data_IF_817387597850
#
_entry.id   IF_817387597850
#
_cell.length_a   1.000
_cell.length_b   1.000
_cell.length_c   1.000
_cell.angle_alpha   90.00
_cell.angle_beta   90.00
_cell.angle_gamma   90.00
#
_symmetry.space_group_name_H-M   'P 1'
#
loop_
_entity.id
_entity.type
_entity.pdbx_description
1 polymer ?
#
# COMPACT_ATOMS: atom_id res chain seq x y z
N UNK A 1 -37.73 -8.64 -9.08
CA UNK A 1 -37.09 -7.51 -9.07
C UNK A 1 -35.62 -6.77 -9.16
N UNK A 2 -35.35 -6.94 -10.36
CA UNK A 2 -33.69 -6.72 -10.91
C UNK A 2 -33.43 -5.23 -10.54
N UNK A 3 -32.35 -5.03 -9.43
CA UNK A 3 -31.58 -4.19 -8.93
C UNK A 3 -30.81 -3.88 -10.40
N UNK A 4 -31.36 -2.40 -10.87
CA UNK A 4 -30.21 -2.21 -11.97
C UNK A 4 -28.91 -1.30 -11.09
N UNK A 5 -27.92 -1.62 -11.57
CA UNK A 5 -27.00 -1.75 -11.00
C UNK A 5 -26.43 -0.16 -11.87
N UNK A 6 -26.59 1.06 -10.76
CA UNK A 6 -26.39 2.32 -11.07
C UNK A 6 -25.07 2.78 -11.65
N UNK A 7 -25.28 2.67 -12.73
CA UNK A 7 -23.48 3.27 -13.33
C UNK A 7 -23.69 4.34 -13.01
N UNK A 8 -22.66 4.66 -12.14
CA UNK A 8 -22.27 6.34 -12.11
C UNK A 8 -21.66 7.10 -12.93
N UNK A 9 -21.57 7.69 -13.74
CA UNK A 9 -20.63 8.65 -14.71
C UNK A 9 -19.45 8.78 -14.12
N UNK A 10 -18.55 8.23 -14.90
CA UNK A 10 -17.00 8.91 -14.24
C UNK A 10 -16.52 9.87 -14.92
N UNK A 11 -16.77 10.61 -14.27
CA UNK A 11 -16.39 12.18 -14.42
C UNK A 11 -15.16 12.50 -15.04
N UNK A 12 -14.87 13.12 -16.10
CA UNK A 12 -13.63 13.87 -16.77
C UNK A 12 -12.61 14.10 -15.52
N UNK A 13 -11.27 13.80 -14.91
CA UNK A 13 -10.43 14.38 -14.38
C UNK A 13 -10.19 13.73 -12.89
N UNK A 14 -9.92 14.01 -12.14
CA UNK A 14 -9.48 13.48 -10.63
C UNK A 14 -10.53 13.29 -10.06
N UNK A 15 -11.65 13.19 -10.42
CA UNK A 15 -12.99 12.40 -9.67
C UNK A 15 -12.93 10.93 -10.29
N UNK A 16 -12.05 10.22 -11.13
CA UNK A 16 -11.96 8.89 -11.34
C UNK A 16 -11.02 8.51 -10.62
N UNK A 17 -9.89 9.24 -9.82
CA UNK A 17 -9.28 8.76 -9.06
C UNK A 17 -10.07 8.58 -7.84
N UNK A 18 -11.13 9.22 -7.61
CA UNK A 18 -11.54 9.74 -5.91
C UNK A 18 -12.50 7.99 -5.98
N UNK A 19 -13.40 7.68 -6.96
CA UNK A 19 -13.40 6.44 -7.16
C UNK A 19 -12.72 5.53 -7.23
N UNK A 20 -11.82 4.88 -7.75
CA UNK A 20 -10.59 3.80 -7.88
C UNK A 20 -10.39 3.84 -6.03
N UNK A 21 -10.21 4.73 -5.26
CA UNK A 21 -9.27 4.85 -3.94
C UNK A 21 -11.10 4.48 -3.04
N UNK A 22 -12.04 4.57 -3.48
CA UNK A 22 -13.36 4.01 -2.45
C UNK A 22 -13.44 2.55 -2.59
N UNK A 23 -13.53 2.67 -4.37
CA UNK A 23 -13.61 1.54 -4.21
C UNK A 23 -12.44 0.11 -3.67
N UNK A 24 -11.20 0.66 -3.75
CA UNK A 24 -9.98 -0.64 -3.30
C UNK A 24 -10.25 -0.37 -1.66
N UNK A 25 -10.23 0.54 -1.28
CA UNK A 25 -11.05 0.60 0.33
C UNK A 25 -11.81 0.31 0.89
N UNK A 26 -13.12 0.04 -0.14
CA UNK A 26 -14.28 -1.02 -0.33
C UNK A 26 -13.87 -2.31 -0.13
N UNK A 27 -13.04 -3.07 -1.29
CA UNK A 27 -12.03 -4.41 -0.74
C UNK A 27 -11.25 -4.36 -0.33
N UNK A 28 -10.47 -3.96 0.51
CA UNK A 28 -9.45 -3.61 1.53
C UNK A 28 -10.12 -4.42 3.26
N UNK A 29 -11.40 -3.86 3.49
CA UNK A 29 -12.12 -3.45 4.18
C UNK A 29 -13.02 -5.17 4.46
N UNK A 30 -13.40 -5.60 2.57
CA UNK A 30 -14.15 -6.93 2.63
C UNK A 30 -13.34 -7.77 2.91
N UNK A 31 -11.86 -8.01 2.20
CA UNK A 31 -11.31 -8.45 2.52
C UNK A 31 -9.95 -8.68 3.81
N UNK A 32 -10.06 -8.16 4.58
CA UNK A 32 -9.81 -7.94 6.10
C UNK A 32 -10.99 -8.84 6.81
N UNK A 33 -12.38 -8.29 6.77
CA UNK A 33 -13.12 -9.16 7.52
C UNK A 33 -14.01 -10.38 6.85
N UNK A 34 -12.92 -11.40 5.74
CA UNK A 34 -12.93 -12.35 4.93
C UNK A 34 -11.61 -12.89 4.99
N UNK A 35 -10.57 -12.89 5.81
CA UNK A 35 -9.53 -13.19 6.10
C UNK A 35 -8.68 -13.28 4.88
N UNK A 36 -8.70 -12.33 3.73
CA UNK A 36 -7.89 -12.44 2.26
C UNK A 36 -7.15 -11.33 2.82
N UNK A 37 -5.88 -11.51 3.58
CA UNK A 37 -4.91 -10.55 3.87
C UNK A 37 -3.92 -10.54 3.10
N UNK A 38 -3.84 -11.57 2.09
CA UNK A 38 -2.84 -10.84 1.09
C UNK A 38 -3.39 -10.18 -0.03
N UNK A 39 -4.85 -9.98 -0.43
CA UNK A 39 -5.55 -8.95 -1.22
C UNK A 39 -5.79 -7.86 -0.78
N UNK A 40 -6.02 -7.62 0.79
CA UNK A 40 -5.71 -6.51 1.63
C UNK A 40 -4.37 -5.98 1.35
N UNK A 41 -3.23 -6.22 1.66
CA UNK A 41 -1.62 -5.61 1.63
C UNK A 41 -1.30 -5.20 0.17
N UNK A 42 -1.98 -6.05 -0.76
CA UNK A 42 -1.81 -5.60 -2.47
C UNK A 42 -1.76 -4.64 -2.83
N UNK A 43 -3.66 -4.42 -2.06
CA UNK A 43 -4.01 -2.66 -2.40
C UNK A 43 -3.58 -1.85 -1.09
N UNK A 44 -3.49 -2.33 -0.55
CA UNK A 44 -2.65 -1.20 0.49
C UNK A 44 -1.14 -0.53 -0.17
N UNK A 45 -0.51 -1.64 -0.56
CA UNK A 45 0.75 -1.03 -1.80
C UNK A 45 0.62 -0.76 -2.60
N UNK A 46 -0.62 -0.74 -3.80
CA UNK A 46 -1.06 -0.32 -4.87
C UNK A 46 -1.27 1.42 -4.11
N UNK A 47 -2.34 1.59 -3.16
CA UNK A 47 -2.78 3.06 -2.53
C UNK A 47 -1.03 3.70 -2.58
N UNK A 48 -0.28 3.52 -1.56
CA UNK A 48 0.49 4.15 -1.44
C UNK A 48 1.52 4.44 -2.52
N UNK A 49 1.76 3.08 -3.21
CA UNK A 49 2.90 3.58 -4.35
C UNK A 49 2.31 4.47 -5.52
N UNK A 50 0.82 4.60 -5.63
CA UNK A 50 0.18 5.81 -6.42
C UNK A 50 0.63 6.97 -5.82
N UNK A 51 0.26 6.94 -4.60
CA UNK A 51 1.10 8.59 -3.82
C UNK A 51 2.15 8.72 -3.98
N UNK A 52 2.94 7.55 -3.76
CA UNK A 52 4.98 7.95 -3.95
C UNK A 52 5.36 8.54 -5.43
N UNK A 53 4.54 7.98 -6.51
CA UNK A 53 4.29 8.12 -7.80
C UNK A 53 4.18 9.80 -8.03
N UNK A 54 3.11 10.25 -7.28
CA UNK A 54 2.26 11.66 -7.52
C UNK A 54 3.10 12.76 -6.76
N UNK A 55 3.97 11.95 -5.85
CA UNK A 55 4.48 13.03 -4.94
C UNK A 55 5.97 13.16 -5.60
N UNK A 56 6.42 12.19 -6.37
CA UNK A 56 8.19 12.56 -6.66
C UNK A 56 7.49 12.80 -8.76
N UNK A 57 6.62 12.91 -9.08
CA UNK A 57 6.35 13.58 -10.01
C UNK A 57 6.15 14.76 -10.28
N UNK A 58 5.85 14.89 -8.91
CA UNK A 58 5.09 16.99 -8.78
C UNK A 58 6.60 17.51 -8.14
N UNK A 59 7.52 16.83 -7.65
CA UNK A 59 8.78 17.12 -7.44
C UNK A 59 9.98 17.20 -8.23
N UNK A 60 9.60 16.80 -9.86
CA UNK A 60 10.49 16.53 -10.81
C UNK A 60 12.07 15.15 -10.44
N UNK A 61 11.47 14.22 -9.55
CA UNK A 61 12.37 13.28 -9.25
C UNK A 61 12.32 12.28 -10.17
N UNK A 62 11.21 12.36 -10.51
CA UNK A 62 10.24 11.41 -11.52
C UNK A 62 9.40 11.95 -13.16
N UNK A 63 9.43 11.57 -14.17
CA UNK A 63 9.10 11.90 -15.43
C UNK A 63 7.58 10.81 -15.69
N UNK A 64 6.91 11.62 -15.57
CA UNK A 64 5.46 11.53 -15.70
C UNK A 64 5.14 9.99 -16.67
N UNK A 65 5.64 8.94 -16.99
CA UNK A 65 5.76 7.75 -18.21
C UNK A 65 5.17 6.71 -17.52
N UNK A 66 5.00 5.87 -18.66
CA UNK A 66 4.22 4.75 -18.22
C UNK A 66 5.13 3.79 -17.46
N UNK A 67 6.52 3.81 -18.31
CA UNK A 67 7.57 3.31 -16.94
C UNK A 67 7.80 3.59 -15.87
N UNK A 68 6.99 4.25 -15.50
CA UNK A 68 7.08 5.30 -13.57
C UNK A 68 6.18 4.29 -13.00
N UNK A 69 5.09 3.85 -13.40
CA UNK A 69 3.83 3.02 -12.93
C UNK A 69 4.20 1.67 -12.44
N UNK A 70 5.36 1.51 -13.53
CA UNK A 70 6.05 0.15 -13.10
C UNK A 70 7.35 -0.21 -12.17
N UNK A 71 7.33 0.93 -11.14
CA UNK A 71 8.89 1.21 -10.59
C UNK A 71 8.17 -0.04 -9.45
N UNK A 72 9.10 -0.24 -9.18
CA UNK A 72 9.47 -1.33 -7.83
C UNK A 72 9.28 -0.17 -6.47
N UNK A 73 8.05 -0.70 -5.33
CA UNK A 73 7.97 -0.43 -4.36
C UNK A 73 9.13 0.49 -3.64
N UNK A 74 10.01 -0.34 -3.70
CA UNK A 74 11.38 -0.37 -2.63
C UNK A 74 11.86 1.05 -3.69
N UNK A 75 12.11 0.70 -4.63
CA UNK A 75 12.73 1.87 -5.24
C UNK A 75 12.10 2.87 -5.02
N UNK A 76 10.67 3.25 -5.41
CA UNK A 76 10.20 4.57 -4.75
C UNK A 76 10.22 4.79 -3.79
N UNK A 77 10.15 3.95 -2.60
CA UNK A 77 11.00 4.36 -0.92
C UNK A 77 12.31 5.23 -1.34
N UNK A 78 13.38 4.30 -1.58
CA UNK A 78 15.01 4.53 -1.55
C UNK A 78 14.80 6.01 -2.28
N UNK A 79 13.97 6.41 -3.78
CA UNK A 79 14.19 7.60 -4.67
C UNK A 79 13.10 8.98 -3.44
N UNK A 80 12.32 8.27 -2.02
CA UNK A 80 11.90 9.43 -1.59
C UNK A 80 12.76 9.72 -0.47
N UNK A 81 13.41 8.78 0.50
CA UNK A 81 14.43 9.30 1.03
C UNK A 81 15.57 9.92 0.72
N UNK A 82 16.19 9.92 -0.40
CA UNK A 82 17.25 9.94 -1.21
C UNK A 82 16.76 11.96 -1.92
N UNK A 83 15.73 11.87 -2.03
CA UNK A 83 14.52 13.50 -2.20
C UNK A 83 14.68 14.37 -0.40
N UNK A 84 13.76 13.41 0.09
CA UNK A 84 13.67 14.53 1.37
C UNK A 84 14.64 13.42 2.49
N UNK A 85 15.55 13.78 2.70
CA UNK A 85 17.15 13.18 3.54
C UNK A 85 16.48 13.53 5.34
N UNK A 86 15.52 14.29 5.42
CA UNK A 86 15.24 14.66 7.25
C UNK A 86 14.40 13.60 7.21
N UNK A 87 14.24 12.90 8.67
CA UNK A 87 12.61 12.41 8.95
C UNK A 87 11.64 12.92 8.64
N UNK A 88 10.38 12.50 8.57
CA UNK A 88 9.04 13.30 8.65
C UNK A 88 8.37 12.98 8.97
N UNK A 89 7.86 13.91 10.53
CA UNK A 89 7.31 13.38 11.56
C UNK A 89 5.70 13.64 11.52
N UNK A 90 5.11 13.11 11.66
CA UNK A 90 3.31 13.15 11.99
C UNK A 90 2.89 12.96 13.55
N UNK A 91 1.36 13.21 13.78
CA UNK A 91 0.51 12.18 15.01
C UNK A 91 1.03 11.06 15.07
N UNK A 92 0.97 10.39 14.27
CA UNK A 92 1.14 8.89 14.08
C UNK A 92 2.44 8.17 14.22
N UNK A 93 3.77 8.82 13.46
CA UNK A 93 4.97 8.69 12.85
C UNK A 93 5.89 9.55 13.45
N UNK A 94 7.17 9.09 14.40
CA UNK A 94 8.35 9.90 14.71
C UNK A 94 9.37 9.82 13.16
N UNK A 95 9.04 8.48 11.87
CA UNK A 95 9.68 9.14 10.96
C UNK A 95 8.72 7.98 9.97
N UNK A 96 7.67 8.97 9.41
CA UNK A 96 6.94 8.32 8.69
C UNK A 96 7.60 7.56 7.05
N UNK A 97 8.89 8.12 7.02
CA UNK A 97 9.61 7.33 5.98
C UNK A 97 10.35 5.84 6.69
N UNK A 98 10.94 6.36 7.83
CA UNK A 98 11.17 4.64 8.28
C UNK A 98 10.37 4.04 8.26
N UNK A 99 9.29 4.06 9.07
CA UNK A 99 8.08 3.04 9.31
C UNK A 99 7.22 2.55 8.22
N UNK A 100 7.22 3.74 6.92
CA UNK A 100 6.83 2.97 5.74
C UNK A 100 7.76 1.65 4.96
N UNK A 101 9.53 1.53 5.28
CA UNK A 101 10.26 0.97 4.86
C UNK A 101 10.06 -0.38 6.02
N UNK A 102 9.36 -0.24 7.25
CA UNK A 102 9.60 -1.10 7.76
C UNK A 102 8.23 -1.93 7.73
N UNK A 103 7.45 -1.08 7.15
CA UNK A 103 5.78 -1.83 6.53
C UNK A 103 6.57 -2.90 5.21
N UNK A 104 6.74 -2.01 4.69
CA UNK A 104 7.22 -3.04 3.18
C UNK A 104 7.78 -4.43 3.42
N UNK A 105 8.43 -3.87 4.43
CA UNK A 105 9.76 -5.04 4.72
C UNK A 105 8.43 -6.37 5.55
N UNK A 106 7.78 -5.96 5.86
CA UNK A 106 6.68 -6.81 7.10
C UNK A 106 5.64 -7.14 5.67
N UNK A 107 5.48 -6.12 4.59
CA UNK A 107 4.49 -6.94 3.68
C UNK A 107 5.23 -8.13 3.21
N UNK A 108 6.16 -8.07 2.95
CA UNK A 108 7.16 -8.87 1.94
C UNK A 108 7.31 -10.27 2.89
N UNK A 109 7.64 -10.01 4.28
CA UNK A 109 7.18 -11.37 4.80
C UNK A 109 6.03 -12.12 4.96
N UNK A 110 4.82 -11.79 4.78
CA UNK A 110 3.01 -12.13 4.55
C UNK A 110 3.33 -12.52 3.19
N UNK A 111 3.86 -11.65 1.87
CA UNK A 111 3.48 -11.88 0.67
C UNK A 111 4.26 -13.14 0.12
N UNK A 112 5.82 -13.80 1.01
CA UNK A 112 6.56 -14.46 1.05
C UNK A 112 6.46 -15.54 1.73
N UNK A 113 5.88 -15.25 2.99
CA UNK A 113 6.48 -16.34 3.92
C UNK A 113 5.50 -17.41 3.85
N UNK A 114 4.34 -17.50 3.22
CA UNK A 114 3.10 -18.94 2.93
C UNK A 114 4.44 -19.80 2.32
N UNK A 115 5.22 -19.78 0.88
CA UNK A 115 5.71 -20.56 0.51
C UNK A 115 7.05 -20.42 0.62
N UNK A 116 7.97 -19.36 0.76
CA UNK A 116 9.12 -19.24 0.95
C UNK A 116 9.73 -19.45 2.32
N UNK A 117 11.22 -20.50 2.30
CA UNK A 117 11.49 -20.99 3.69
C UNK A 117 13.08 -20.91 3.09
N UNK A 118 14.30 -20.65 4.54
CA UNK A 118 15.42 -20.87 3.55
C UNK A 118 15.58 -22.11 3.83
N UNK A 119 16.37 -22.76 2.86
CA UNK A 119 16.56 -23.95 2.34
C UNK A 119 17.30 -24.28 3.54
N UNK A 120 16.61 -25.68 4.39
CA UNK A 120 17.60 -26.38 5.48
C UNK A 120 17.18 -25.55 6.99
N UNK A 121 16.26 -24.75 6.73
CA UNK A 121 15.36 -24.30 8.30
C UNK A 121 14.19 -24.48 8.16
N UNK A 122 13.81 -25.07 9.83
CA UNK A 122 12.35 -25.15 9.97
C UNK A 122 11.37 -23.83 9.48
N UNK A 123 9.86 -24.02 9.16
CA UNK A 123 9.35 -23.01 8.66
C UNK A 123 8.94 -22.43 9.89
N UNK A 124 8.96 -21.54 10.18
CA UNK A 124 8.14 -20.28 11.50
C UNK A 124 6.62 -20.24 11.02
N UNK A 125 5.23 -20.32 11.41
CA UNK A 125 4.23 -19.92 11.49
C UNK A 125 3.71 -18.81 11.18
N UNK A 126 3.78 -18.64 9.55
CA UNK A 126 3.29 -17.14 9.93
C UNK A 126 2.08 -16.17 9.85
N UNK A 127 1.17 -17.15 10.22
CA UNK A 127 -0.12 -16.65 10.57
C UNK A 127 0.33 -16.18 12.25
N UNK A 128 1.01 -16.71 12.87
CA UNK A 128 1.08 -15.63 14.31
C UNK A 128 2.09 -14.20 14.34
N UNK A 129 2.54 -13.96 12.95
CA UNK A 129 3.05 -12.31 12.49
C UNK A 129 2.25 -11.85 12.03
N UNK A 130 1.25 -12.72 11.38
CA UNK A 130 -0.26 -11.60 10.29
C UNK A 130 -0.49 -10.89 10.77
N UNK A 131 -1.79 -11.06 12.29
CA UNK A 131 -2.46 -10.46 12.70
C UNK A 131 -2.21 -9.16 13.47
N UNK A 132 -1.09 -9.24 14.40
CA UNK A 132 -1.14 -8.09 14.78
C UNK A 132 -0.51 -6.66 14.03
N UNK A 133 0.28 -6.99 12.84
CA UNK A 133 0.69 -6.18 11.91
C UNK A 133 -0.14 -4.87 10.95
N UNK A 134 -1.42 -6.01 10.97
CA UNK A 134 -2.43 -5.49 9.70
C UNK A 134 -3.24 -4.41 10.39
N UNK A 135 -3.80 -4.75 11.50
CA UNK A 135 -4.48 -4.09 12.59
C UNK A 135 -3.97 -2.68 12.61
N UNK A 136 -2.46 -2.80 12.90
CA UNK A 136 -1.90 -1.17 13.39
C UNK A 136 -1.73 -0.12 11.96
N UNK A 137 -1.54 -0.64 10.77
CA UNK A 137 -1.41 0.46 9.86
C UNK A 137 -2.94 0.57 9.10
N UNK A 138 -4.15 0.23 9.24
CA UNK A 138 -5.24 0.37 9.07
C UNK A 138 -5.55 1.63 9.61
N UNK A 139 -5.19 1.74 11.11
CA UNK A 139 -5.58 2.70 12.02
C UNK A 139 -5.57 4.33 11.45
N UNK A 140 -3.92 4.02 11.19
CA UNK A 140 -3.19 5.27 10.44
C UNK A 140 -3.71 6.19 9.16
N UNK A 141 -4.11 5.32 8.60
CA UNK A 141 -4.39 5.79 6.72
C UNK A 141 -5.93 5.78 6.93
N UNK A 142 -6.73 6.03 8.12
CA UNK A 142 -7.67 6.64 7.90
C UNK A 142 -8.55 7.89 7.93
N UNK A 143 -7.26 8.62 7.31
CA UNK A 143 -7.60 10.18 7.53
C UNK A 143 -6.62 10.73 6.80
N UNK A 144 -6.11 9.97 5.38
CA UNK A 144 -5.73 10.79 4.28
C UNK A 144 -6.49 10.91 3.11
#
# INVERSE_FOLDING_TARGET
MSKKVQIIPIPNGNSTKYFSYREAWGRINGAIARGFYLEAVTLEESIISDRLISYLCKTKVLVADEKTERKNFSQLIAKWKKQVPNPISDKYYDDLQTSLDNWRESRNKIVHGMVKSIPGKDHQDILDSVVPNLVNFSSAFLFC
#
